data_IF_107253634894
#
_entry.id   IF_107253634894
#
_cell.length_a   1.000
_cell.length_b   1.000
_cell.length_c   1.000
_cell.angle_alpha   90.00
_cell.angle_beta   90.00
_cell.angle_gamma   90.00
#
_symmetry.space_group_name_H-M   'P 1'
#
loop_
_entity.id
_entity.type
_entity.pdbx_description
1 polymer ?
#
# COMPACT_ATOMS: atom_id res chain seq x y z
N UNK A 1 42.09 -2.36 -10.23
CA UNK A 1 41.01 -1.88 -9.24
C UNK A 1 39.50 -2.35 -10.58
N UNK A 2 39.13 -3.58 -10.89
CA UNK A 2 37.97 -4.05 -11.32
C UNK A 2 36.98 -3.15 -11.45
N UNK A 3 35.97 -2.77 -12.42
CA UNK A 3 34.69 -2.20 -12.29
C UNK A 3 33.26 -3.36 -11.99
N UNK A 4 32.68 -2.45 -10.78
CA UNK A 4 31.54 -3.18 -10.49
C UNK A 4 30.92 -3.70 -10.97
N UNK A 5 30.27 -5.32 -11.28
CA UNK A 5 29.55 -5.96 -12.12
C UNK A 5 28.22 -5.59 -11.53
N UNK A 6 27.89 -4.77 -12.24
CA UNK A 6 26.41 -4.56 -12.54
C UNK A 6 25.83 -6.09 -12.67
N UNK A 7 24.95 -6.60 -11.54
CA UNK A 7 24.27 -7.82 -11.41
C UNK A 7 23.41 -7.97 -12.38
N UNK A 8 23.81 -8.40 -13.60
CA UNK A 8 21.75 -8.34 -14.82
C UNK A 8 21.48 -9.79 -14.17
N UNK A 9 20.28 -8.70 -13.84
CA UNK A 9 19.09 -10.14 -13.52
C UNK A 9 19.23 -11.36 -14.90
N UNK A 10 19.14 -12.75 -13.62
CA UNK A 10 19.31 -13.81 -15.01
C UNK A 10 17.66 -13.57 -15.28
N UNK A 11 17.15 -13.86 -16.70
CA UNK A 11 15.96 -14.25 -17.10
C UNK A 11 15.75 -15.64 -16.37
N UNK A 12 14.69 -15.77 -16.13
CA UNK A 12 14.31 -16.37 -14.91
C UNK A 12 13.93 -16.57 -13.70
N UNK A 13 14.70 -15.59 -12.83
CA UNK A 13 14.75 -15.05 -11.25
C UNK A 13 13.36 -15.31 -10.97
N UNK A 14 12.05 -16.07 -10.30
CA UNK A 14 10.60 -15.46 -9.60
C UNK A 14 10.89 -14.15 -9.10
N UNK A 15 9.93 -12.47 -9.12
CA UNK A 15 10.13 -11.97 -7.66
C UNK A 15 10.00 -12.81 -6.67
N UNK A 16 11.08 -12.05 -5.59
CA UNK A 16 10.54 -12.74 -4.44
C UNK A 16 9.61 -11.79 -3.45
N UNK A 17 8.51 -12.70 -2.83
CA UNK A 17 7.17 -11.89 -2.54
C UNK A 17 7.23 -10.75 -1.79
N UNK A 18 8.58 -10.49 -1.51
CA UNK A 18 8.74 -8.67 -1.06
C UNK A 18 8.83 -7.80 -1.92
N UNK A 19 9.42 -8.21 -3.03
CA UNK A 19 9.91 -7.22 -4.29
C UNK A 19 8.28 -7.33 -5.01
N UNK A 20 7.46 -8.10 -4.82
CA UNK A 20 5.69 -8.49 -5.15
C UNK A 20 4.95 -7.57 -4.35
N UNK A 21 5.25 -7.44 -3.31
CA UNK A 21 4.33 -6.75 -2.18
C UNK A 21 4.50 -4.70 -2.53
N UNK A 22 6.05 -5.06 -2.61
CA UNK A 22 6.74 -3.81 -2.81
C UNK A 22 5.64 -2.85 -3.86
N UNK A 23 5.76 -3.93 -5.00
CA UNK A 23 5.37 -3.01 -6.15
C UNK A 23 3.76 -3.09 -6.91
N UNK A 24 3.22 -3.64 -5.82
CA UNK A 24 1.47 -3.86 -5.35
C UNK A 24 1.24 -2.31 -4.80
N UNK A 25 2.19 -2.12 -3.97
CA UNK A 25 2.11 -1.59 -2.97
C UNK A 25 2.18 -0.04 -3.54
N UNK A 26 3.29 0.21 -4.47
CA UNK A 26 3.47 1.62 -5.40
C UNK A 26 2.03 1.68 -6.00
N UNK A 27 1.65 0.44 -6.83
CA UNK A 27 1.02 0.51 -8.00
C UNK A 27 -0.64 0.88 -6.86
N UNK A 28 -0.55 0.48 -6.17
CA UNK A 28 -2.15 1.23 -5.16
C UNK A 28 -1.88 2.64 -4.69
N UNK A 29 -0.61 2.72 -3.86
CA UNK A 29 -0.24 4.23 -3.88
C UNK A 29 -0.19 5.21 -5.24
N UNK A 30 -0.09 4.74 -6.30
CA UNK A 30 -0.24 5.66 -7.49
C UNK A 30 -1.66 5.79 -7.91
N UNK A 31 -2.45 4.27 -7.67
CA UNK A 31 -3.91 4.66 -7.94
C UNK A 31 -4.94 5.65 -7.41
N UNK A 32 -4.45 5.54 -5.91
CA UNK A 32 -5.03 6.49 -4.89
C UNK A 32 -4.43 7.44 -4.98
N UNK A 33 -3.60 7.92 -5.33
CA UNK A 33 -3.07 9.89 -5.76
C UNK A 33 -4.07 10.19 -7.22
N UNK A 34 -3.98 9.25 -8.00
CA UNK A 34 -4.56 9.99 -9.60
C UNK A 34 -6.18 9.90 -9.04
N UNK A 35 -6.54 8.91 -8.15
CA UNK A 35 -8.56 9.21 -7.63
C UNK A 35 -8.72 10.04 -6.90
N UNK A 36 -7.20 10.30 -6.20
CA UNK A 36 -7.69 11.34 -5.02
C UNK A 36 -7.58 13.05 -5.63
N UNK A 37 -6.43 12.75 -6.56
CA UNK A 37 -6.74 14.32 -7.36
C UNK A 37 -7.34 14.46 -8.42
N UNK A 38 -8.34 13.79 -9.04
CA UNK A 38 -9.50 13.44 -9.73
C UNK A 38 -10.84 13.72 -8.95
N UNK A 39 -11.01 13.58 -7.52
CA UNK A 39 -11.98 13.99 -6.70
C UNK A 39 -11.30 15.06 -6.26
N UNK A 40 -10.38 15.97 -6.03
CA UNK A 40 -10.24 16.74 -5.67
C UNK A 40 -10.20 18.02 -6.41
N UNK A 41 -10.47 17.58 -7.64
CA UNK A 41 -10.62 18.36 -9.23
C UNK A 41 -12.29 18.34 -9.12
N UNK A 42 -12.64 17.75 -8.84
CA UNK A 42 -14.49 17.11 -8.87
C UNK A 42 -15.09 18.06 -8.02
N UNK A 43 -14.62 17.75 -6.77
CA UNK A 43 -15.42 18.51 -5.52
C UNK A 43 -13.98 19.70 -4.86
N UNK A 44 -14.34 20.95 -5.42
CA UNK A 44 -13.16 21.97 -5.15
C UNK A 44 -13.56 22.64 -3.69
N UNK A 45 -14.61 22.72 -2.96
CA UNK A 45 -14.93 22.63 -1.57
C UNK A 45 -14.25 21.73 -0.30
N UNK A 46 -14.01 20.67 -0.88
CA UNK A 46 -13.22 19.71 -0.29
C UNK A 46 -11.57 19.10 -0.19
N UNK A 47 -11.10 19.88 -1.47
CA UNK A 47 -9.86 20.02 -1.93
C UNK A 47 -8.44 19.48 -0.51
N UNK A 48 -8.59 20.02 0.41
CA UNK A 48 -7.55 19.68 1.61
C UNK A 48 -7.99 18.59 2.15
N UNK A 49 -9.19 18.60 2.54
CA UNK A 49 -9.53 17.00 3.03
C UNK A 49 -9.22 16.13 2.17
N UNK A 50 -9.28 15.73 0.94
CA UNK A 50 -9.33 15.03 -0.02
C UNK A 50 -7.51 14.93 -0.36
N UNK A 51 -6.78 15.84 -0.42
CA UNK A 51 -5.21 15.68 -0.33
C UNK A 51 -4.83 15.03 1.12
N UNK A 52 -5.41 16.07 2.29
CA UNK A 52 -4.92 15.11 3.45
C UNK A 52 -5.20 13.84 3.67
N UNK A 53 -6.29 13.41 3.02
CA UNK A 53 -6.74 11.77 3.66
C UNK A 53 -5.90 10.94 2.24
N UNK A 54 -5.90 11.23 1.64
CA UNK A 54 -4.71 11.02 0.70
C UNK A 54 -3.50 10.73 1.19
N UNK A 55 -2.68 11.97 1.30
CA UNK A 55 -1.58 11.66 1.95
C UNK A 55 -1.61 11.09 3.05
N UNK A 56 -2.35 10.87 4.29
CA UNK A 56 -2.26 9.34 4.91
C UNK A 56 -2.41 8.66 4.30
N UNK A 57 -3.15 7.85 3.73
CA UNK A 57 -3.40 6.80 3.10
C UNK A 57 -2.32 6.09 2.33
N UNK A 58 -1.28 7.54 1.48
CA UNK A 58 -0.25 6.63 1.13
C UNK A 58 0.79 7.03 1.81
N UNK A 59 1.39 7.58 2.91
CA UNK A 59 1.67 7.46 3.90
C UNK A 59 1.94 6.09 4.83
N UNK A 60 0.55 5.73 5.54
CA UNK A 60 0.42 4.59 5.97
C UNK A 60 1.04 3.43 4.82
N UNK A 61 0.54 3.51 3.21
CA UNK A 61 1.06 2.36 3.09
C UNK A 61 2.35 2.10 2.90
N UNK A 62 3.28 3.26 2.82
CA UNK A 62 4.68 2.68 2.58
C UNK A 62 5.48 2.85 3.89
N UNK A 63 4.94 2.94 5.24
CA UNK A 63 5.02 2.77 6.20
C UNK A 63 4.58 1.27 7.18
N UNK A 64 3.18 0.89 6.11
CA UNK A 64 3.79 -0.78 6.01
C UNK A 64 4.34 -1.55 5.88
N UNK A 65 4.49 -0.91 4.58
CA UNK A 65 5.63 -1.98 3.40
C UNK A 65 7.02 -2.02 4.02
N UNK A 66 7.27 -0.90 4.47
CA UNK A 66 9.07 -0.61 5.58
C UNK A 66 8.60 -1.50 6.67
N UNK A 67 7.88 -1.62 6.97
CA UNK A 67 7.78 -2.51 8.17
C UNK A 67 7.42 -4.13 7.71
N UNK A 68 6.68 -5.06 6.74
CA UNK A 68 6.73 -5.99 6.13
C UNK A 68 8.14 -6.26 5.36
N UNK A 69 9.05 -5.26 5.12
CA UNK A 69 10.73 -5.99 4.67
C UNK A 69 11.37 -5.79 5.51
N UNK A 70 11.25 -5.31 6.78
CA UNK A 70 11.92 -5.61 7.94
C UNK A 70 11.52 -6.70 8.92
N UNK A 71 10.65 -7.03 8.65
CA UNK A 71 9.49 -8.36 9.37
C UNK A 71 9.84 -9.57 8.37
N UNK A 72 9.50 -9.21 7.42
CA UNK A 72 9.96 -10.53 6.06
C UNK A 72 11.61 -10.95 5.85
N UNK A 73 12.71 -9.82 6.69
CA UNK A 73 14.03 -10.14 7.19
C UNK A 73 14.28 -11.28 8.41
N UNK A 74 13.52 -10.95 9.25
CA UNK A 74 14.00 -11.45 10.59
C UNK A 74 12.92 -13.03 10.41
N UNK A 75 12.07 -13.33 9.99
CA UNK A 75 10.43 -13.80 10.01
C UNK A 75 10.05 -14.43 8.92
N UNK A 76 10.66 -15.23 8.15
CA UNK A 76 9.98 -15.91 6.99
C UNK A 76 8.93 -16.83 6.71
N UNK A 77 8.85 -17.14 8.16
CA UNK A 77 7.39 -18.05 8.03
C UNK A 77 6.11 -17.32 8.91
N UNK A 78 6.59 -15.89 8.83
CA UNK A 78 5.20 -14.98 9.63
C UNK A 78 4.59 -14.25 8.63
N UNK A 79 4.73 -14.71 7.36
CA UNK A 79 4.29 -13.52 6.69
C UNK A 79 2.55 -13.38 6.33
N UNK A 80 1.73 -14.35 6.12
CA UNK A 80 0.72 -14.15 6.65
C UNK A 80 0.51 -13.08 7.98
N UNK A 81 0.95 -13.74 8.91
CA UNK A 81 0.75 -12.47 10.34
C UNK A 81 1.34 -11.30 9.86
N UNK A 82 2.41 -11.35 9.23
CA UNK A 82 3.12 -9.47 8.81
C UNK A 82 2.07 -8.68 7.81
N UNK A 83 1.51 -10.00 7.25
CA UNK A 83 0.28 -8.96 6.26
C UNK A 83 -0.97 -8.27 6.97
N UNK A 84 -1.33 -8.74 8.25
CA UNK A 84 -2.88 -8.63 9.33
C UNK A 84 -2.12 -7.55 10.10
N UNK A 85 -0.74 -7.79 10.54
CA UNK A 85 -0.38 -6.95 11.55
C UNK A 85 0.14 -5.55 10.59
N UNK A 86 0.54 -5.39 9.36
CA UNK A 86 0.10 -4.50 9.12
C UNK A 86 -0.72 -3.51 8.46
N UNK A 87 -1.55 -4.47 8.35
CA UNK A 87 -3.32 -3.49 8.23
C UNK A 87 -3.89 -3.13 9.57
N UNK A 88 -3.23 -4.15 10.69
CA UNK A 88 -3.93 -3.22 12.22
C UNK A 88 -2.82 -1.89 12.16
N UNK A 89 -1.67 -2.18 12.07
CA UNK A 89 -0.67 -0.59 11.95
C UNK A 89 -1.67 0.11 10.98
N UNK A 90 -1.74 -0.09 10.02
CA UNK A 90 -2.71 1.04 9.14
C UNK A 90 -3.93 1.89 9.61
N UNK A 91 -4.43 0.83 10.32
CA UNK A 91 -6.03 1.45 10.94
C UNK A 91 -5.34 2.05 12.36
N UNK A 92 -4.73 1.65 13.29
CA UNK A 92 -4.21 2.90 14.13
C UNK A 92 -2.93 4.11 13.72
N UNK A 93 -2.60 4.05 13.06
CA UNK A 93 -1.89 4.86 12.41
C UNK A 93 -3.15 5.78 11.83
N UNK A 94 -3.99 5.61 11.32
CA UNK A 94 -5.46 6.29 10.74
C UNK A 94 -6.10 6.89 12.27
N UNK A 95 -5.97 6.25 12.98
CA UNK A 95 -6.65 6.74 13.89
C UNK A 95 -6.64 7.92 14.97
N UNK A 96 -5.33 7.75 15.27
CA UNK A 96 -4.40 8.82 15.69
C UNK A 96 -4.16 9.72 14.76
N UNK A 97 -4.22 10.17 13.54
CA UNK A 97 -4.53 10.88 12.31
C UNK A 97 -5.76 11.53 12.44
N UNK A 98 -6.53 10.70 12.58
CA UNK A 98 -8.03 11.30 12.59
C UNK A 98 -8.55 11.89 14.15
N UNK A 99 -7.66 11.45 15.13
CA UNK A 99 -7.71 12.14 16.22
C UNK A 99 -7.64 13.72 16.12
N UNK A 100 -6.07 13.85 15.66
CA UNK A 100 -5.25 14.64 15.78
C UNK A 100 -6.32 15.89 14.47
N UNK A 101 -6.62 15.47 13.17
CA UNK A 101 -7.38 16.04 13.00
C UNK A 101 -8.53 16.50 12.74
N UNK A 102 -9.34 15.82 14.52
CA UNK A 102 -10.56 16.26 14.99
C UNK A 102 -10.76 17.95 14.71
N UNK A 103 -9.73 18.52 15.03
CA UNK A 103 -9.79 20.53 15.37
C UNK A 103 -9.06 20.95 14.36
N UNK A 104 -8.36 20.31 13.20
CA UNK A 104 -7.96 21.02 11.97
C UNK A 104 -9.09 21.72 11.35
N UNK A 105 -10.23 21.95 11.64
CA UNK A 105 -11.27 22.70 10.27
C UNK A 105 -11.43 21.45 8.83
N UNK A 106 -10.85 20.46 8.92
CA UNK A 106 -11.14 19.59 7.69
C UNK A 106 -12.27 18.87 8.15
N UNK A 107 -12.89 18.95 7.03
CA UNK A 107 -14.02 17.75 6.99
C UNK A 107 -13.37 16.06 7.16
N UNK A 108 -13.73 15.93 8.35
CA UNK A 108 -13.31 14.36 9.11
C UNK A 108 -13.54 13.39 8.20
N UNK A 109 -15.05 13.41 7.88
CA UNK A 109 -15.78 12.58 7.23
C UNK A 109 -15.12 11.91 5.41
N UNK A 110 -14.70 13.56 4.79
CA UNK A 110 -13.96 13.27 3.81
C UNK A 110 -12.88 12.78 3.99
N UNK A 111 -11.95 13.12 4.68
CA UNK A 111 -10.79 11.55 4.95
C UNK A 111 -10.46 10.67 5.26
N UNK A 112 -11.74 10.31 5.96
CA UNK A 112 -12.21 8.97 6.26
C UNK A 112 -12.30 8.38 5.37
N UNK A 113 -13.26 9.24 4.72
CA UNK A 113 -14.07 8.31 3.31
C UNK A 113 -12.78 8.21 1.76
N UNK A 114 -11.75 9.01 1.52
CA UNK A 114 -10.63 8.53 1.26
C UNK A 114 -9.83 7.82 1.61
N UNK A 115 -9.29 7.63 2.94
CA UNK A 115 -8.87 6.60 3.57
C UNK A 115 -9.37 5.28 3.13
N UNK A 116 -10.62 4.75 3.42
CA UNK A 116 -11.91 3.79 3.10
C UNK A 116 -11.35 3.38 1.37
N UNK A 117 -11.87 4.62 0.74
CA UNK A 117 -11.41 4.18 -0.93
C UNK A 117 -10.01 3.58 -0.71
N UNK A 118 -9.04 4.04 -0.57
CA UNK A 118 -7.52 3.57 -0.62
C UNK A 118 -7.44 2.04 0.08
N UNK A 119 -7.87 1.95 0.99
CA UNK A 119 -8.07 0.45 1.88
C UNK A 119 -8.49 -0.33 0.77
N UNK A 120 -9.64 -0.35 0.17
CA UNK A 120 -10.36 -0.92 -0.75
C UNK A 120 -9.34 -0.95 -1.95
N UNK A 121 -9.03 -0.08 -2.45
CA UNK A 121 -7.83 -0.07 -3.88
C UNK A 121 -6.65 -0.32 -3.41
N UNK A 122 -6.01 -0.81 -2.36
CA UNK A 122 -5.23 -1.47 -1.86
C UNK A 122 -5.31 -2.94 -2.03
N UNK A 123 -6.39 -3.16 -1.15
CA UNK A 123 -7.14 -4.64 -1.61
C UNK A 123 -7.17 -5.31 -2.52
N UNK A 124 -7.65 -4.20 -3.71
CA UNK A 124 -7.93 -5.06 -4.95
C UNK A 124 -6.66 -5.33 -5.39
N UNK A 125 -5.25 -4.30 -5.62
CA UNK A 125 -4.65 -4.53 -6.22
C UNK A 125 -3.66 -5.64 -5.56
N UNK A 126 -3.71 -5.61 -4.13
CA UNK A 126 -3.06 -6.88 -3.97
C UNK A 126 -3.89 -8.22 -4.10
N UNK A 127 -5.15 -8.11 -4.01
CA UNK A 127 -5.72 -9.47 -4.60
C UNK A 127 -5.49 -9.85 -5.89
N UNK A 128 -5.59 -8.84 -6.69
CA UNK A 128 -5.20 -9.13 -8.17
C UNK A 128 -4.08 -9.58 -8.55
N UNK A 129 -2.83 -9.22 -7.85
CA UNK A 129 -2.07 -9.74 -7.90
C UNK A 129 -1.33 -10.75 -7.37
N UNK A 130 -2.13 -11.02 -6.44
CA UNK A 130 -2.23 -12.16 -5.78
C UNK A 130 -2.46 -13.18 -6.83
N UNK A 131 -3.36 -13.13 -7.30
CA UNK A 131 -4.45 -14.22 -7.80
C UNK A 131 -3.60 -14.55 -9.46
N UNK A 132 -3.72 -13.05 -10.19
CA UNK A 132 -2.17 -13.97 -11.43
C UNK A 132 -0.99 -14.33 -10.87
N UNK A 133 -0.60 -14.57 -9.80
CA UNK A 133 0.42 -15.56 -8.91
C UNK A 133 -0.35 -17.02 -9.08
N UNK A 134 -1.34 -16.83 -8.55
CA UNK A 134 -2.46 -18.48 -8.12
C UNK A 134 -2.69 -19.04 -9.67
N UNK A 135 -2.24 -18.62 -10.66
CA UNK A 135 -2.53 -19.20 -12.08
C UNK A 135 -2.21 -20.60 -11.47
N UNK A 136 -3.28 -21.80 -12.41
CA UNK A 136 -3.73 -22.55 -12.47
C UNK A 136 -2.77 -24.22 -12.24
N UNK A 137 -2.34 -24.29 -10.63
CA UNK A 137 -1.77 -25.63 -10.44
C UNK A 137 -3.14 -25.89 -10.33
N UNK A 138 -3.55 -26.25 -11.25
CA UNK A 138 -4.62 -27.55 -11.50
C UNK A 138 -3.50 -28.85 -12.04
N UNK A 139 -3.11 -29.74 -10.96
CA UNK A 139 -2.64 -31.17 -11.61
C UNK A 139 -1.18 -30.82 -12.59
N UNK A 140 -0.34 -30.89 -11.78
CA UNK A 140 0.79 -31.69 -12.18
C UNK A 140 1.56 -32.12 -10.62
N UNK A 141 1.47 -33.89 -11.32
CA UNK A 141 1.57 -35.25 -10.43
C UNK A 141 3.31 -34.81 -9.58
#
# INVERSE_FOLDING_TARGET
MPPSRARRRRPGQRLTSTQVIARATVWAAGVVLVAAAAAALALPTHRLSIAVGAAIAVGLNFLSLAGMVVVGRYFSDAQAAGVVTSYVLKLLGFAVCAFVLKNSGLDVRMVVGVFVISLVVSLAVFSYVSLRKSGPFVGDQ
#
